data_IF_428603257370
#
_entry.id   IF_428603257370
#
_cell.length_a   1.000
_cell.length_b   1.000
_cell.length_c   1.000
_cell.angle_alpha   90.00
_cell.angle_beta   90.00
_cell.angle_gamma   90.00
#
_symmetry.space_group_name_H-M   'P 1'
#
loop_
_entity.id
_entity.type
_entity.pdbx_description
1 polymer ?
#
# COMPACT_ATOMS: atom_id res chain seq x y z
N UNK A 1 21.60 -21.40 37.30
CA UNK A 1 19.42 -21.33 37.13
C UNK A 1 19.04 -19.80 37.98
N UNK A 2 18.69 -19.15 37.56
CA UNK A 2 17.81 -17.74 38.01
C UNK A 2 17.62 -17.00 37.03
N UNK A 3 16.32 -16.53 36.43
CA UNK A 3 15.42 -16.13 35.23
C UNK A 3 16.25 -15.17 35.15
N UNK A 4 16.42 -14.67 33.98
CA UNK A 4 15.92 -13.13 32.88
C UNK A 4 14.78 -12.80 33.17
N UNK A 5 14.49 -12.04 33.71
CA UNK A 5 13.26 -10.84 34.01
C UNK A 5 13.37 -9.60 33.05
N UNK A 6 12.55 -10.06 31.38
CA UNK A 6 12.85 -8.73 30.59
C UNK A 6 11.00 -7.95 30.92
N UNK A 7 10.72 -7.09 31.54
CA UNK A 7 9.42 -6.34 31.12
C UNK A 7 9.54 -5.19 31.52
N UNK A 8 9.00 -3.86 30.84
CA UNK A 8 8.33 -2.83 30.57
C UNK A 8 9.35 -1.47 30.81
N UNK A 9 10.05 -1.14 29.87
CA UNK A 9 10.40 0.26 29.95
C UNK A 9 8.58 0.78 29.51
N UNK A 10 8.49 1.59 30.20
CA UNK A 10 7.74 2.95 30.39
C UNK A 10 8.48 4.10 29.94
N UNK A 11 8.07 4.67 28.87
CA UNK A 11 8.50 6.36 28.40
C UNK A 11 7.78 6.84 27.73
N UNK A 12 6.62 8.19 28.33
CA UNK A 12 5.93 9.03 28.03
C UNK A 12 6.83 9.82 26.72
N UNK A 13 6.58 10.68 25.99
CA UNK A 13 7.07 11.68 25.20
C UNK A 13 6.11 12.35 23.68
N UNK A 14 5.40 13.70 24.98
CA UNK A 14 4.86 14.92 23.90
C UNK A 14 5.96 15.66 23.09
N UNK A 15 6.06 15.97 21.72
CA UNK A 15 6.34 17.08 21.05
C UNK A 15 5.65 17.70 20.37
N UNK A 16 5.15 18.40 20.51
CA UNK A 16 4.83 19.70 19.46
C UNK A 16 5.99 20.57 18.95
N UNK A 17 6.18 20.16 17.57
CA UNK A 17 7.97 21.10 17.24
C UNK A 17 6.52 22.36 16.64
N UNK A 18 6.58 23.72 16.75
CA UNK A 18 6.30 24.44 15.93
C UNK A 18 7.26 25.34 14.16
N UNK A 19 6.55 25.81 13.60
CA UNK A 19 7.10 27.15 12.72
C UNK A 19 8.05 27.32 11.98
N UNK A 20 8.05 27.09 10.80
CA UNK A 20 9.05 28.20 9.94
C UNK A 20 8.57 28.12 8.30
N UNK A 21 8.22 29.15 7.65
CA UNK A 21 8.27 29.18 6.22
C UNK A 21 9.67 28.18 5.57
N UNK A 22 9.23 27.88 4.41
CA UNK A 22 10.20 27.48 2.80
C UNK A 22 8.91 27.48 1.78
N UNK A 23 9.49 28.41 0.81
CA UNK A 23 8.71 28.25 -0.44
C UNK A 23 8.61 26.52 -0.62
N UNK A 24 7.04 26.38 -0.82
CA UNK A 24 7.14 24.67 -1.73
C UNK A 24 6.88 25.05 -2.95
N UNK A 25 8.22 24.14 -3.12
CA UNK A 25 8.30 23.45 -4.74
C UNK A 25 6.44 22.96 -4.48
N UNK A 26 6.43 22.82 -5.31
CA UNK A 26 4.88 22.30 -6.18
C UNK A 26 5.13 20.70 -5.86
N UNK A 27 4.71 20.30 -4.98
CA UNK A 27 4.69 18.81 -4.28
C UNK A 27 3.72 17.85 -5.37
N UNK A 28 4.67 17.49 -6.42
CA UNK A 28 4.57 16.56 -6.83
C UNK A 28 3.03 15.58 -6.32
N UNK A 29 2.08 15.62 -6.33
CA UNK A 29 1.09 15.50 -6.10
C UNK A 29 0.90 14.09 -6.06
N UNK A 30 1.22 12.91 -4.70
CA UNK A 30 0.90 12.00 -4.84
C UNK A 30 0.13 11.65 -6.09
N UNK A 31 0.09 10.57 -6.80
CA UNK A 31 -1.23 10.16 -8.16
C UNK A 31 -1.56 9.08 -7.88
N UNK A 32 -1.48 8.75 -6.27
CA UNK A 32 -2.07 7.43 -5.49
C UNK A 32 -3.49 7.46 -5.15
N UNK A 33 -4.48 7.77 -5.80
CA UNK A 33 -5.75 7.47 -5.96
C UNK A 33 -6.12 5.75 -5.69
N UNK A 34 -6.68 5.58 -4.94
CA UNK A 34 -7.01 4.17 -3.82
C UNK A 34 -8.52 3.65 -4.98
N UNK A 35 -8.23 2.59 -5.26
CA UNK A 35 -9.31 1.65 -5.96
C UNK A 35 -9.90 0.46 -4.66
N UNK A 36 -10.94 0.53 -4.27
CA UNK A 36 -11.34 0.02 -3.26
C UNK A 36 -12.55 -1.24 -4.07
N UNK A 37 -11.79 -2.38 -3.79
CA UNK A 37 -13.25 -3.55 -4.98
C UNK A 37 -13.08 -4.49 -3.68
N UNK A 38 -14.81 -4.77 -3.80
CA UNK A 38 -15.11 -6.21 -2.93
C UNK A 38 -15.17 -7.52 -4.53
N UNK A 39 -14.82 -8.51 -3.86
CA UNK A 39 -14.69 -9.40 -4.76
C UNK A 39 -15.17 -10.67 -3.44
N UNK A 40 -15.45 -11.98 -4.10
CA UNK A 40 -15.50 -13.19 -3.32
C UNK A 40 -14.56 -13.53 -2.86
N UNK A 41 -14.37 -14.28 -1.50
CA UNK A 41 -13.36 -14.08 -0.47
C UNK A 41 -12.59 -15.71 -1.74
N UNK A 42 -13.09 -16.65 -1.94
CA UNK A 42 -12.55 -17.40 -2.88
C UNK A 42 -11.91 -17.43 -4.25
N UNK A 43 -12.31 -16.22 -4.82
CA UNK A 43 -12.07 -15.51 -6.23
C UNK A 43 -10.84 -14.70 -5.71
N UNK A 44 -10.52 -14.04 -4.43
CA UNK A 44 -9.26 -13.67 -3.84
C UNK A 44 -8.02 -14.13 -3.13
N UNK A 45 -8.64 -15.49 -3.40
CA UNK A 45 -7.60 -16.30 -2.62
C UNK A 45 -6.65 -17.05 -3.60
N UNK A 46 -7.78 -17.26 -4.65
CA UNK A 46 -7.22 -17.99 -6.36
C UNK A 46 -6.60 -17.21 -6.95
N UNK A 47 -6.70 -15.73 -6.83
CA UNK A 47 -5.64 -14.67 -7.24
C UNK A 47 -4.78 -14.66 -6.87
N UNK A 48 -4.64 -14.24 -5.45
CA UNK A 48 -3.30 -14.23 -4.53
C UNK A 48 -2.13 -15.57 -4.77
N UNK A 49 -2.93 -16.39 -4.90
CA UNK A 49 -2.45 -18.10 -4.75
C UNK A 49 -1.68 -17.99 -6.28
N UNK A 50 -2.67 -17.33 -7.49
CA UNK A 50 -1.55 -17.28 -8.84
C UNK A 50 -0.28 -15.95 -9.05
N UNK A 51 -0.91 -15.45 -8.44
CA UNK A 51 0.65 -14.01 -7.85
C UNK A 51 1.53 -14.53 -7.76
N UNK A 52 1.41 -15.44 -6.48
CA UNK A 52 2.59 -15.86 -5.85
C UNK A 52 3.43 -16.98 -6.65
N UNK A 53 2.33 -17.51 -7.30
CA UNK A 53 3.09 -18.86 -8.37
C UNK A 53 4.17 -18.08 -9.63
N UNK A 54 3.52 -16.86 -9.87
CA UNK A 54 4.13 -16.39 -11.13
C UNK A 54 5.33 -14.99 -10.54
N UNK A 55 5.48 -15.14 -8.85
CA UNK A 55 6.68 -14.05 -8.58
C UNK A 55 6.04 -12.53 -8.98
N UNK A 56 4.60 -12.09 -8.66
CA UNK A 56 3.97 -10.86 -9.20
C UNK A 56 3.32 -10.61 -7.83
N UNK A 57 3.22 -9.57 -8.06
CA UNK A 57 1.94 -9.00 -6.94
C UNK A 57 0.69 -8.81 -7.48
N UNK A 58 -0.91 -8.73 -6.59
CA UNK A 58 -1.96 -8.73 -7.23
C UNK A 58 -1.95 -7.13 -7.30
N UNK A 59 -1.43 -5.99 -6.66
CA UNK A 59 -1.51 -5.06 -6.85
C UNK A 59 -0.72 -4.85 -8.43
N UNK A 60 0.30 -5.26 -9.23
CA UNK A 60 0.94 -4.78 -9.87
C UNK A 60 0.13 -5.67 -11.22
N UNK A 61 -0.32 -6.82 -11.35
CA UNK A 61 -1.58 -7.79 -12.22
C UNK A 61 -2.73 -6.60 -12.48
N UNK A 62 -3.48 -6.40 -11.53
CA UNK A 62 -4.44 -5.17 -11.05
C UNK A 62 -4.25 -3.81 -12.01
N UNK A 63 -2.94 -3.74 -11.92
CA UNK A 63 -2.49 -2.30 -12.85
C UNK A 63 -2.31 -2.16 -13.87
N UNK A 64 -1.55 -3.34 -14.45
CA UNK A 64 -1.82 -3.80 -15.94
C UNK A 64 -2.77 -4.14 -16.53
N UNK A 65 -3.91 -5.41 -16.11
CA UNK A 65 -5.20 -4.91 -16.41
C UNK A 65 -5.45 -3.67 -16.54
N UNK A 66 -5.83 -3.25 -15.45
CA UNK A 66 -6.06 -1.90 -15.82
C UNK A 66 -5.89 -0.85 -17.39
N UNK A 67 -4.45 -0.99 -17.00
CA UNK A 67 -3.60 -0.62 -18.46
C UNK A 67 -4.07 -1.14 -19.73
N UNK A 68 -4.13 -2.27 -19.78
CA UNK A 68 -4.56 -2.58 -21.19
C UNK A 68 -5.36 -2.92 -21.59
N UNK A 69 -7.00 -3.28 -20.34
CA UNK A 69 -8.09 -3.10 -20.79
C UNK A 69 -8.56 -1.95 -21.43
N UNK A 70 -8.21 -0.59 -20.19
CA UNK A 70 -8.04 0.77 -21.11
C UNK A 70 -7.98 1.22 -22.60
N UNK A 71 -6.60 0.76 -23.00
CA UNK A 71 -6.25 0.77 -24.00
C UNK A 71 -6.89 -0.05 -25.42
N UNK A 72 -7.26 -1.24 -24.99
CA UNK A 72 -8.24 -2.34 -25.64
C UNK A 72 -9.32 -1.44 -26.08
N UNK A 73 -10.23 -0.89 -25.06
CA UNK A 73 -11.45 0.20 -25.18
C UNK A 73 -11.52 1.49 -25.67
N UNK A 74 -10.25 2.06 -25.67
CA UNK A 74 -10.32 3.38 -26.11
C UNK A 74 -9.97 3.84 -27.86
N UNK A 75 -10.00 2.64 -28.83
CA UNK A 75 -10.29 2.67 -30.14
C UNK A 75 -11.31 2.35 -30.61
N UNK A 76 -12.91 2.49 -29.90
CA UNK A 76 -13.74 3.07 -30.03
C UNK A 76 -14.23 4.28 -30.02
#
# INVERSE_FOLDING_TARGET
MATDDVTGKEQTGKKASGKTGRPSKPKAGKKDAQLLIRISASERDQFIALCEELDTSAAREIRRFIRVFIREHQED
#
